data_IF_513018834525
#
_entry.id   IF_513018834525
#
_cell.length_a   1.000
_cell.length_b   1.000
_cell.length_c   1.000
_cell.angle_alpha   90.00
_cell.angle_beta   90.00
_cell.angle_gamma   90.00
#
_symmetry.space_group_name_H-M   'P 1'
#
loop_
_entity.id
_entity.type
_entity.pdbx_description
1 polymer ?
#
# COMPACT_ATOMS: atom_id res chain seq x y z
N UNK A 1 10.24 -7.35 8.19
CA UNK A 1 10.14 -6.62 8.74
C UNK A 1 8.76 -5.76 8.76
N UNK A 2 8.86 -4.70 8.02
CA UNK A 2 8.44 -3.65 7.57
C UNK A 2 6.87 -3.60 7.04
N UNK A 3 6.92 -4.91 6.32
CA UNK A 3 5.42 -5.26 5.67
C UNK A 3 4.37 -5.94 6.66
N UNK A 4 5.51 -6.59 7.56
CA UNK A 4 4.44 -7.25 8.83
C UNK A 4 4.03 -6.48 9.89
N UNK A 5 4.46 -5.55 9.80
CA UNK A 5 4.48 -4.47 11.17
C UNK A 5 3.45 -3.26 10.69
N UNK A 6 3.25 -2.70 9.38
CA UNK A 6 1.92 -2.36 9.18
C UNK A 6 0.80 -3.51 8.85
N UNK A 7 0.89 -4.34 8.91
CA UNK A 7 -0.29 -5.26 9.01
C UNK A 7 -0.78 -5.73 10.21
N UNK A 8 0.21 -5.67 10.93
CA UNK A 8 0.09 -6.05 12.22
C UNK A 8 -0.91 -4.49 12.90
N UNK A 9 -0.02 -3.26 12.63
CA UNK A 9 -0.35 -2.27 13.07
C UNK A 9 -2.29 -2.00 12.29
N UNK A 10 -2.18 -2.26 11.26
CA UNK A 10 -3.94 -2.23 10.20
C UNK A 10 -4.58 -3.48 11.33
N UNK A 11 -4.41 -4.60 12.20
CA UNK A 11 -5.27 -5.31 12.77
C UNK A 11 -5.18 -4.25 13.72
N UNK A 12 -4.54 -3.97 14.62
CA UNK A 12 -4.81 -3.56 16.13
C UNK A 12 -5.71 -2.40 15.61
N UNK A 13 -5.83 -1.61 14.83
CA UNK A 13 -6.70 -0.18 14.52
C UNK A 13 -7.96 -1.23 14.10
N UNK A 14 -7.79 -2.06 13.51
CA UNK A 14 -9.25 -2.18 13.12
C UNK A 14 -10.11 -3.06 14.60
N UNK A 15 -9.17 -3.84 15.56
CA UNK A 15 -9.84 -4.24 16.46
C UNK A 15 -10.04 -3.63 17.89
N UNK A 16 -9.02 -2.21 17.95
CA UNK A 16 -9.02 -1.48 18.73
C UNK A 16 -10.50 -0.17 18.18
N UNK A 17 -11.11 -0.07 16.81
CA UNK A 17 -12.28 0.58 16.31
C UNK A 17 -13.73 -0.21 16.46
N UNK A 18 -13.63 -1.70 16.14
CA UNK A 18 -14.81 -2.36 16.16
C UNK A 18 -14.86 -2.64 17.76
N UNK A 19 -14.08 -2.78 18.41
CA UNK A 19 -14.71 -3.30 20.28
C UNK A 19 -14.37 -1.75 20.64
N UNK A 20 -13.73 -0.60 20.36
CA UNK A 20 -14.23 0.30 21.03
C UNK A 20 -13.07 0.68 22.19
N UNK A 21 -12.06 -0.02 22.33
CA UNK A 21 -11.14 0.13 23.08
C UNK A 21 -9.93 1.10 23.10
N UNK A 22 -9.94 1.53 24.08
CA UNK A 22 -9.06 3.02 24.18
C UNK A 22 -7.72 2.85 23.80
N UNK A 23 -6.42 2.70 23.10
CA UNK A 23 -5.40 2.84 22.77
C UNK A 23 -4.89 2.59 24.03
N UNK A 24 -4.00 1.99 24.32
CA UNK A 24 -2.98 1.37 25.47
C UNK A 24 -1.50 2.24 25.21
N UNK A 25 -1.26 3.09 26.34
CA UNK A 25 -0.36 3.75 26.46
C UNK A 25 1.12 3.14 25.76
N UNK A 26 1.61 3.90 25.07
CA UNK A 26 2.72 3.23 24.91
C UNK A 26 4.23 3.20 26.16
N UNK A 27 4.03 2.21 26.60
CA UNK A 27 4.61 1.84 28.07
C UNK A 27 6.50 0.85 28.18
N UNK A 28 6.22 0.78 26.70
CA UNK A 28 7.61 -0.42 26.26
C UNK A 28 8.92 0.43 25.94
N UNK A 29 9.70 -0.31 26.16
CA UNK A 29 11.45 0.01 25.69
C UNK A 29 11.72 -0.02 24.38
N UNK A 30 10.85 -0.75 23.17
CA UNK A 30 10.30 -0.48 21.76
C UNK A 30 9.26 0.56 21.45
N UNK A 31 9.14 1.53 21.98
CA UNK A 31 8.02 2.77 21.70
C UNK A 31 6.66 1.72 21.19
N UNK A 32 6.14 0.83 21.54
CA UNK A 32 5.29 0.15 21.07
C UNK A 32 3.86 -0.47 21.73
N UNK A 33 2.86 -0.33 21.96
CA UNK A 33 2.14 -0.68 23.02
C UNK A 33 1.88 -2.65 22.86
N UNK A 34 1.67 -2.94 24.16
CA UNK A 34 1.50 -4.65 24.61
C UNK A 34 0.33 -5.33 22.95
N UNK A 35 -0.83 -4.43 22.77
CA UNK A 35 -1.79 -5.01 22.35
C UNK A 35 -1.01 -4.61 20.63
N UNK A 36 -0.64 -4.12 19.94
CA UNK A 36 0.34 -3.86 18.99
C UNK A 36 1.64 -4.64 18.38
N UNK A 37 2.04 -4.81 19.49
CA UNK A 37 3.14 -6.46 19.67
C UNK A 37 2.33 -7.72 19.34
N UNK A 38 1.25 -7.99 19.97
CA UNK A 38 0.59 -9.02 19.81
C UNK A 38 -0.36 -9.28 18.65
N UNK A 39 -0.63 -8.15 18.17
CA UNK A 39 -1.33 -7.94 16.51
C UNK A 39 -0.33 -8.30 15.63
N UNK A 40 0.88 -7.58 15.97
CA UNK A 40 1.94 -7.91 15.05
C UNK A 40 2.66 -9.27 15.13
N UNK A 41 2.59 -10.19 16.29
CA UNK A 41 3.06 -11.49 16.42
C UNK A 41 2.35 -12.27 15.79
N UNK A 42 0.81 -12.04 15.66
CA UNK A 42 -0.51 -12.76 15.22
C UNK A 42 -0.44 -12.98 13.61
N UNK A 43 -0.29 -11.36 12.81
CA UNK A 43 0.13 -11.17 11.52
C UNK A 43 1.51 -11.60 10.93
N UNK A 44 2.54 -12.05 12.21
CA UNK A 44 3.96 -12.77 11.16
C UNK A 44 3.42 -14.41 11.35
N UNK A 45 2.65 -14.65 12.63
CA UNK A 45 2.65 -16.30 12.48
C UNK A 45 1.74 -16.33 11.64
N UNK A 46 1.01 -16.12 10.79
CA UNK A 46 -0.10 -16.42 10.04
C UNK A 46 0.97 -16.28 8.44
N UNK A 47 2.08 -15.26 8.10
CA UNK A 47 2.66 -15.01 7.30
C UNK A 47 3.90 -16.61 7.00
N UNK A 48 4.29 -16.74 8.34
CA UNK A 48 4.87 -17.57 8.31
C UNK A 48 4.11 -18.96 8.22
N UNK A 49 3.16 -19.35 8.79
CA UNK A 49 2.11 -20.35 8.52
C UNK A 49 1.68 -20.47 6.81
N UNK A 50 1.90 -19.23 5.89
CA UNK A 50 1.46 -19.53 4.42
C UNK A 50 2.54 -20.17 4.47
N UNK A 51 3.90 -19.51 4.37
CA UNK A 51 5.15 -19.76 3.87
C UNK A 51 5.05 -21.22 3.93
N UNK A 52 5.12 -21.41 5.42
CA UNK A 52 5.51 -23.19 5.86
C UNK A 52 4.55 -24.26 4.98
N UNK A 53 3.20 -23.91 4.30
CA UNK A 53 2.41 -24.50 3.35
C UNK A 53 3.21 -24.66 2.13
N UNK A 54 3.61 -23.71 1.95
CA UNK A 54 4.36 -23.58 0.75
C UNK A 54 4.34 -23.39 -0.96
N UNK A 55 4.09 -23.26 -2.01
CA UNK A 55 3.82 -22.42 -2.96
C UNK A 55 2.40 -22.81 -3.30
N UNK A 56 2.11 -23.52 -3.31
CA UNK A 56 0.41 -23.89 -3.94
C UNK A 56 -0.66 -22.93 -3.17
N UNK A 57 -0.26 -22.47 -1.69
CA UNK A 57 -0.86 -22.16 -0.96
C UNK A 57 -0.76 -20.63 -1.37
N UNK A 58 0.58 -20.17 -1.53
CA UNK A 58 0.70 -19.13 -1.75
C UNK A 58 -0.18 -18.55 -3.04
N UNK A 59 0.07 -19.14 -3.84
CA UNK A 59 -0.75 -19.28 -5.83
C UNK A 59 -1.80 -19.17 -5.28
N UNK A 60 -2.86 -19.93 -4.98
CA UNK A 60 -4.50 -19.66 -4.22
C UNK A 60 -4.83 -18.29 -3.56
N UNK A 61 -3.47 -18.05 -2.67
CA UNK A 61 -3.88 -16.43 -1.72
C UNK A 61 -3.80 -15.64 -2.96
N UNK A 62 -2.87 -15.51 -3.93
CA UNK A 62 -2.03 -14.56 -4.79
C UNK A 62 -3.76 -14.67 -5.95
N UNK A 63 -3.83 -15.61 -6.50
CA UNK A 63 -4.93 -15.39 -7.39
C UNK A 63 -6.39 -14.94 -6.55
N UNK A 64 -7.18 -14.80 -5.40
CA UNK A 64 -7.64 -14.34 -4.65
C UNK A 64 -7.54 -12.49 -4.48
N UNK A 65 -6.19 -12.57 -3.82
CA UNK A 65 -5.70 -10.84 -3.27
C UNK A 65 -5.52 -9.98 -4.36
N UNK A 66 -5.24 -10.36 -5.71
CA UNK A 66 -4.72 -9.75 -6.88
C UNK A 66 -6.30 -8.75 -6.94
N UNK A 67 -7.84 -9.94 -7.66
CA UNK A 67 -8.49 -9.35 -7.75
C UNK A 67 -9.20 -8.57 -6.57
N UNK A 68 -9.22 -9.01 -5.88
CA UNK A 68 -10.23 -8.47 -4.46
C UNK A 68 -9.01 -6.88 -3.74
N UNK A 69 -7.77 -6.83 -4.01
CA UNK A 69 -7.40 -5.58 -3.73
C UNK A 69 -7.66 -4.62 -4.77
N UNK A 70 -7.67 -5.23 -6.30
CA UNK A 70 -8.47 -4.19 -7.41
C UNK A 70 -9.50 -3.85 -6.86
N UNK A 71 -10.48 -4.55 -6.78
CA UNK A 71 -11.79 -4.14 -6.58
C UNK A 71 -11.93 -3.52 -5.01
N UNK A 72 -11.00 -3.35 -4.19
CA UNK A 72 -10.99 -2.42 -3.08
C UNK A 72 -10.48 -0.81 -3.13
N UNK A 73 -9.33 -1.32 -4.26
CA UNK A 73 -9.12 0.11 -4.67
C UNK A 73 -9.73 1.05 -5.76
N UNK A 74 -10.28 0.47 -6.52
CA UNK A 74 -11.93 1.03 -7.17
C UNK A 74 -12.55 1.35 -6.31
N UNK A 75 -13.06 0.48 -5.04
CA UNK A 75 -14.10 1.10 -4.40
C UNK A 75 -13.88 2.64 -3.60
N UNK A 76 -12.53 2.39 -2.91
CA UNK A 76 -11.90 3.56 -2.36
C UNK A 76 -11.76 4.67 -3.09
N UNK A 77 -11.35 4.52 -4.60
CA UNK A 77 -11.47 5.40 -5.79
C UNK A 77 -13.07 6.07 -5.73
N UNK A 78 -13.82 5.42 -6.12
CA UNK A 78 -15.26 5.46 -6.15
C UNK A 78 -16.00 6.21 -5.29
N UNK A 79 -16.03 5.82 -3.61
CA UNK A 79 -16.02 6.49 -2.51
C UNK A 79 -15.74 8.05 -2.62
N UNK A 80 -14.06 7.74 -2.70
CA UNK A 80 -13.42 8.98 -2.43
C UNK A 80 -14.36 10.20 -3.94
N UNK A 81 -14.39 9.53 -5.10
CA UNK A 81 -14.96 10.63 -6.18
C UNK A 81 -16.17 11.04 -5.55
N UNK A 82 -17.15 10.35 -4.64
CA UNK A 82 -18.40 10.41 -4.48
C UNK A 82 -18.61 11.52 -3.48
N UNK A 83 -17.39 11.66 -2.25
CA UNK A 83 -17.08 12.36 -0.79
C UNK A 83 -16.55 13.81 -1.73
N UNK A 84 -15.35 13.71 -2.64
CA UNK A 84 -14.96 15.10 -3.21
C UNK A 84 -16.10 16.21 -4.15
N UNK A 85 -17.12 15.42 -4.39
CA UNK A 85 -17.50 16.05 -6.02
C UNK A 85 -17.43 15.71 -7.13
N UNK A 86 -16.38 14.91 -7.49
CA UNK A 86 -15.87 14.29 -8.43
C UNK A 86 -14.57 14.74 -8.67
N UNK A 87 -14.00 14.24 -9.72
CA UNK A 87 -12.67 13.85 -10.58
C UNK A 87 -12.41 15.48 -10.51
N UNK A 88 -12.48 16.37 -10.82
CA UNK A 88 -12.13 17.57 -10.94
C UNK A 88 -11.82 18.25 -10.00
N UNK A 89 -12.19 18.46 -9.12
CA UNK A 89 -11.28 18.84 -7.35
C UNK A 89 -10.36 17.93 -7.12
N UNK A 90 -10.72 16.23 -7.19
CA UNK A 90 -9.56 16.12 -6.77
C UNK A 90 -8.42 15.87 -7.80
N UNK A 91 -8.46 16.53 -8.89
CA UNK A 91 -7.28 16.20 -9.81
C UNK A 91 -6.92 17.93 -10.24
N UNK A 92 -7.43 18.67 -9.33
CA UNK A 92 -7.17 20.24 -9.79
C UNK A 92 -5.96 21.22 -8.47
N UNK A 93 -5.99 20.38 -7.49
CA UNK A 93 -4.89 20.59 -6.02
C UNK A 93 -4.02 20.88 -6.66
N UNK A 94 -3.65 22.01 -6.43
CA UNK A 94 -2.32 22.60 -6.71
C UNK A 94 -1.24 21.43 -6.39
N UNK A 95 -0.19 21.84 -6.91
CA UNK A 95 1.25 20.90 -6.41
C UNK A 95 1.71 21.40 -5.06
N UNK A 96 2.14 20.52 -4.39
CA UNK A 96 2.72 21.16 -3.35
C UNK A 96 4.60 21.74 -3.50
N UNK A 97 4.67 21.60 -4.79
CA UNK A 97 5.91 22.42 -6.01
C UNK A 97 5.37 23.34 -6.13
N UNK A 98 4.21 23.80 -6.69
CA UNK A 98 4.08 24.96 -7.10
C UNK A 98 4.34 26.03 -6.90
N UNK A 99 4.70 27.53 -7.60
CA UNK A 99 4.79 28.53 -6.72
C UNK A 99 3.87 29.29 -5.72
N UNK A 100 4.40 29.44 -4.77
CA UNK A 100 3.70 29.65 -3.54
C UNK A 100 3.81 29.09 -2.54
N UNK A 101 3.48 27.60 -2.78
CA UNK A 101 3.63 26.73 -1.94
C UNK A 101 5.15 26.21 -1.21
N UNK A 102 4.85 25.75 0.51
CA UNK A 102 5.91 25.47 0.84
C UNK A 102 7.28 24.95 0.58
N UNK A 103 6.82 23.75 -0.76
CA UNK A 103 8.17 23.12 -1.55
C UNK A 103 8.17 23.68 -2.94
N UNK A 104 7.83 25.13 -2.40
CA UNK A 104 8.16 25.26 -4.11
C UNK A 104 9.61 25.72 -4.43
N UNK A 105 9.55 25.23 -6.28
CA UNK A 105 10.89 24.99 -6.12
C UNK A 105 12.08 23.58 -5.90
N UNK A 106 11.17 22.96 -5.16
CA UNK A 106 12.36 21.54 -4.26
C UNK A 106 11.65 20.46 -5.06
N UNK A 107 11.31 20.32 -6.30
CA UNK A 107 11.16 19.31 -6.92
C UNK A 107 11.80 17.96 -7.23
N UNK A 108 13.03 18.81 -7.82
CA UNK A 108 14.05 17.49 -7.66
C UNK A 108 14.59 17.07 -6.29
N UNK A 109 14.99 17.55 -5.45
CA UNK A 109 15.47 17.72 -4.13
C UNK A 109 14.48 16.45 -3.65
N UNK A 110 13.13 16.33 -3.90
CA UNK A 110 12.26 15.56 -3.69
C UNK A 110 12.00 13.87 -4.50
N UNK A 111 12.25 14.24 -5.59
CA UNK A 111 12.08 13.45 -6.71
C UNK A 111 13.22 12.19 -6.73
N UNK A 112 14.51 12.89 -6.89
CA UNK A 112 15.55 11.80 -6.73
C UNK A 112 15.59 10.87 -5.72
N UNK A 113 15.37 11.13 -4.41
CA UNK A 113 15.23 10.44 -3.13
C UNK A 113 14.15 9.62 -3.00
N UNK A 114 12.68 9.98 -3.98
CA UNK A 114 11.45 9.51 -3.61
C UNK A 114 11.81 8.04 -4.84
N UNK A 115 12.48 8.68 -6.18
CA UNK A 115 13.04 7.35 -6.86
C UNK A 115 13.55 6.61 -6.62
N UNK A 116 15.06 6.68 -5.61
CA UNK A 116 15.66 5.58 -4.93
C UNK A 116 15.04 5.08 -4.16
N UNK A 117 13.86 5.92 -3.34
CA UNK A 117 13.29 4.51 -2.70
C UNK A 117 12.31 3.81 -2.90
N UNK A 118 11.85 4.19 -4.28
CA UNK A 118 10.90 3.23 -5.15
C UNK A 118 12.28 1.96 -5.83
N UNK A 119 12.78 1.99 -6.02
CA UNK A 119 14.11 1.40 -6.95
C UNK A 119 14.50 0.56 -5.75
N UNK A 120 14.68 0.65 -4.51
CA UNK A 120 15.03 -0.11 -3.74
C UNK A 120 13.87 -0.93 -2.99
N UNK A 121 12.84 -0.33 -2.95
CA UNK A 121 11.48 -1.15 -2.17
C UNK A 121 11.43 -2.50 -3.49
N UNK A 122 11.45 -2.06 -4.92
CA UNK A 122 11.65 -3.05 -5.91
C UNK A 122 12.22 -3.52 -6.20
N UNK A 123 14.12 -3.97 -5.70
CA UNK A 123 14.47 -4.26 -6.20
C UNK A 123 14.78 -5.86 -5.54
N UNK A 124 14.70 -5.84 -4.55
CA UNK A 124 14.55 -7.62 -4.24
C UNK A 124 13.99 -8.73 -5.12
N UNK A 125 12.53 -7.92 -5.81
CA UNK A 125 11.62 -8.32 -6.44
C UNK A 125 12.21 -8.65 -7.61
N UNK A 126 13.34 -8.14 -7.96
CA UNK A 126 14.26 -8.65 -9.72
C UNK A 126 15.10 -9.85 -9.57
N UNK A 127 15.21 -10.35 -8.12
CA UNK A 127 16.20 -11.23 -7.62
C UNK A 127 15.03 -12.60 -7.74
N UNK A 128 14.07 -12.22 -7.39
CA UNK A 128 12.80 -13.56 -6.88
C UNK A 128 11.78 -13.78 -8.23
N UNK A 129 12.36 -12.68 -9.23
CA UNK A 129 11.15 -13.22 -10.86
C UNK A 129 11.61 -14.52 -10.97
N UNK A 130 12.27 -14.85 -11.03
CA UNK A 130 12.52 -16.19 -11.14
C UNK A 130 11.51 -17.36 -10.98
N UNK A 131 11.95 -17.45 -9.23
CA UNK A 131 10.66 -18.19 -8.68
C UNK A 131 9.54 -18.07 -8.97
N UNK A 132 9.17 -16.98 -9.70
CA UNK A 132 7.64 -17.23 -9.73
C UNK A 132 7.86 -17.54 -11.66
N UNK A 133 8.37 -17.07 -12.28
CA UNK A 133 8.58 -17.00 -13.99
C UNK A 133 8.82 -18.68 -14.77
N UNK A 134 9.18 -19.11 -13.48
CA UNK A 134 9.10 -20.56 -13.94
C UNK A 134 8.52 -21.52 -13.80
N UNK A 135 7.27 -21.43 -13.29
CA UNK A 135 5.57 -21.93 -13.07
C UNK A 135 5.03 -21.35 -15.25
N UNK A 136 5.69 -20.42 -15.61
CA UNK A 136 4.69 -19.86 -16.55
C UNK A 136 4.54 -21.38 -17.56
N UNK A 137 3.32 -20.87 -17.96
CA UNK A 137 3.66 -22.29 -19.42
C UNK A 137 4.59 -22.21 -20.65
N UNK A 138 4.31 -20.67 -20.88
CA UNK A 138 4.76 -20.61 -21.90
C UNK A 138 5.24 -18.86 -21.64
N UNK A 139 6.31 -18.65 -22.86
CA UNK A 139 7.38 -17.50 -22.98
C UNK A 139 6.21 -16.25 -22.93
N UNK A 140 5.29 -16.02 -23.68
CA UNK A 140 4.07 -15.32 -23.74
C UNK A 140 3.36 -15.11 -22.66
N UNK A 141 2.77 -16.51 -21.84
CA UNK A 141 2.22 -16.23 -20.54
C UNK A 141 2.91 -15.16 -19.52
N UNK A 142 4.38 -15.31 -19.64
CA UNK A 142 5.69 -14.80 -18.59
C UNK A 142 5.52 -13.17 -19.49
N UNK A 143 5.53 -13.06 -20.65
CA UNK A 143 6.06 -11.75 -21.10
C UNK A 143 4.52 -10.65 -20.70
N UNK A 144 3.30 -11.46 -21.05
CA UNK A 144 2.28 -10.95 -20.48
C UNK A 144 2.12 -10.64 -19.50
N UNK A 145 1.97 -11.65 -18.82
CA UNK A 145 1.98 -11.67 -16.87
C UNK A 145 2.68 -10.51 -16.69
N UNK A 146 4.33 -10.36 -16.96
CA UNK A 146 4.91 -9.24 -16.46
C UNK A 146 4.59 -8.03 -17.02
N UNK A 147 3.87 -7.56 -18.39
CA UNK A 147 3.82 -6.55 -18.22
C UNK A 147 2.29 -5.71 -17.72
N UNK A 148 1.52 -6.93 -18.00
CA UNK A 148 0.33 -6.11 -17.06
C UNK A 148 0.24 -6.63 -15.68
N UNK A 149 0.95 -7.31 -14.79
CA UNK A 149 1.20 -7.25 -13.85
C UNK A 149 2.19 -6.37 -13.34
N UNK A 150 3.31 -6.28 -13.84
CA UNK A 150 3.76 -4.68 -13.33
C UNK A 150 3.33 -3.08 -13.32
N UNK A 151 3.86 -2.97 -14.41
CA UNK A 151 3.25 -1.46 -15.15
C UNK A 151 2.45 -1.12 -14.78
N UNK A 152 1.04 -1.78 -15.30
CA UNK A 152 -0.18 -1.61 -15.57
C UNK A 152 -0.59 -1.46 -14.09
N UNK A 153 -0.74 -2.43 -13.21
CA UNK A 153 -1.24 -2.54 -11.96
C UNK A 153 -0.48 -1.23 -11.12
N UNK A 154 0.88 -0.95 -11.03
CA UNK A 154 1.81 -0.26 -10.73
C UNK A 154 1.06 1.15 -11.00
N UNK A 155 0.99 1.56 -12.24
CA UNK A 155 0.28 3.01 -12.88
C UNK A 155 -0.92 3.25 -11.90
N UNK A 156 -2.00 2.26 -12.28
CA UNK A 156 -3.44 2.19 -11.73
C UNK A 156 -3.28 2.32 -9.91
N UNK A 157 -2.65 1.71 -9.64
CA UNK A 157 -2.49 1.71 -7.94
C UNK A 157 -1.78 3.59 -7.77
N UNK A 158 -0.81 3.95 -8.37
CA UNK A 158 -0.27 5.34 -8.26
C UNK A 158 -1.32 6.34 -8.47
N UNK A 159 -2.37 6.24 -9.23
CA UNK A 159 -3.27 6.67 -9.77
C UNK A 159 -4.02 7.22 -8.71
N UNK A 160 -4.89 5.61 -8.14
CA UNK A 160 -5.66 5.67 -7.28
C UNK A 160 -5.23 6.49 -5.96
N UNK A 161 -3.35 6.01 -5.42
CA UNK A 161 -3.40 7.06 -4.44
C UNK A 161 -3.28 8.42 -4.27
N UNK A 162 -2.60 9.23 -5.40
CA UNK A 162 -2.46 10.70 -5.74
C UNK A 162 -4.15 10.96 -5.50
N UNK A 163 -5.19 10.05 -6.28
CA UNK A 163 -6.64 10.65 -6.44
C UNK A 163 -7.11 10.78 -4.84
N UNK A 164 -6.92 9.53 -3.90
CA UNK A 164 -7.58 9.23 -2.51
C UNK A 164 -6.59 10.53 -1.75
N UNK A 165 -5.64 10.33 -1.89
CA UNK A 165 -4.71 11.71 -1.18
C UNK A 165 -5.26 12.27 -1.48
N UNK A 166 -5.32 13.50 -2.60
CA UNK A 166 -5.99 14.41 -3.12
C UNK A 166 -7.17 14.89 -2.28
N UNK A 167 -8.08 13.50 -2.75
CA UNK A 167 -9.64 13.80 -2.25
C UNK A 167 -9.52 14.04 -0.38
N UNK A 168 -8.48 13.39 0.02
CA UNK A 168 -8.60 13.36 1.87
C UNK A 168 -8.42 14.97 2.01
N UNK A 169 -7.45 15.52 1.00
CA UNK A 169 -7.43 17.34 1.68
C UNK A 169 -9.02 17.94 1.11
N UNK A 170 -9.93 17.81 0.41
CA UNK A 170 -10.86 18.20 0.05
C UNK A 170 -11.88 17.55 1.41
N UNK A 171 -11.72 16.34 1.70
CA UNK A 171 -13.08 15.88 2.82
C UNK A 171 -12.37 16.43 4.01
N UNK A 172 -10.99 16.30 4.64
CA UNK A 172 -10.63 16.50 5.76
C UNK A 172 -10.20 17.73 5.94
N UNK A 173 -9.72 18.47 5.10
CA UNK A 173 -8.75 19.43 4.96
C UNK A 173 -7.22 19.25 5.04
N UNK A 174 -6.32 18.26 5.28
CA UNK A 174 -5.36 17.52 5.73
C UNK A 174 -4.88 16.77 4.70
N UNK A 175 -3.87 16.35 4.60
CA UNK A 175 -3.50 15.81 3.55
C UNK A 175 -3.16 14.31 4.17
N UNK A 176 -3.78 12.94 4.14
CA UNK A 176 -3.93 11.86 4.87
C UNK A 176 -3.23 10.91 3.63
N UNK A 177 -1.73 10.63 3.89
CA UNK A 177 -1.40 10.03 3.03
C UNK A 177 -0.58 8.51 3.61
N UNK A 178 -1.01 8.34 5.04
CA UNK A 178 -0.65 6.91 5.84
C UNK A 178 -1.85 6.30 5.85
N UNK A 179 -2.08 5.30 5.45
CA UNK A 179 -3.22 4.41 5.74
C UNK A 179 -3.47 3.52 6.54
N UNK A 180 -2.83 3.85 7.84
CA UNK A 180 -2.53 3.11 9.21
C UNK A 180 -2.45 4.25 10.09
#
# INVERSE_FOLDING_TARGET
>A
GIQAWIGGNAIYKIVITLFKIQPEPVTNWFGISGGQFLCFLFFWAINMWVIYRGIDTIRFLLNIKAPLLIALGLLLLWWAKQKAGGFGPMLQQPSQFDTGQPQAGKFWSYFFPALTGMIGFWATLSLNIPDFSRYAKTQRDQVLGQALGLPMTMALYSFIGVAVTSATTIIFKETLWNPV
#
